data_IF_785972754182
#
_entry.id   IF_785972754182
#
_cell.length_a   1.000
_cell.length_b   1.000
_cell.length_c   1.000
_cell.angle_alpha   90.00
_cell.angle_beta   90.00
_cell.angle_gamma   90.00
#
_symmetry.space_group_name_H-M   'P 1'
#
loop_
_entity.id
_entity.type
_entity.pdbx_description
1 polymer ?
#
# COMPACT_ATOMS: atom_id res chain seq x y z
N UNK A 1 -70.81 6.97 -13.68
CA UNK A 1 -69.67 5.74 -13.25
C UNK A 1 -68.53 6.03 -14.61
N UNK A 2 -67.43 5.88 -14.06
CA UNK A 2 -66.54 6.28 -14.65
C UNK A 2 -65.96 7.33 -14.77
N UNK A 3 -65.32 7.70 -13.81
CA UNK A 3 -64.39 8.42 -13.40
C UNK A 3 -62.01 8.30 -13.46
N UNK A 4 -61.80 9.54 -14.14
CA UNK A 4 -60.52 9.57 -14.02
C UNK A 4 -59.07 9.12 -14.74
N UNK A 5 -58.63 9.83 -15.21
CA UNK A 5 -57.02 9.78 -15.32
C UNK A 5 -56.28 9.17 -16.57
N UNK A 6 -56.11 10.13 -17.52
CA UNK A 6 -54.54 10.14 -18.29
C UNK A 6 -53.65 10.95 -17.87
N UNK A 7 -52.67 10.64 -16.37
CA UNK A 7 -51.89 11.44 -16.13
C UNK A 7 -50.73 10.87 -17.24
N UNK A 8 -49.94 11.47 -17.87
CA UNK A 8 -48.25 10.99 -18.57
C UNK A 8 -47.68 11.00 -17.74
N UNK A 9 -46.91 10.46 -17.24
CA UNK A 9 -46.02 10.05 -16.02
C UNK A 9 -44.41 10.35 -17.10
N UNK A 10 -44.51 12.15 -17.43
CA UNK A 10 -43.11 12.51 -17.70
C UNK A 10 -42.17 11.49 -16.72
N UNK A 11 -41.39 10.88 -16.44
CA UNK A 11 -40.61 10.65 -15.77
C UNK A 11 -38.96 11.50 -15.67
N UNK A 12 -39.17 12.62 -15.02
CA UNK A 12 -37.90 13.12 -15.12
C UNK A 12 -36.70 12.34 -14.86
N UNK A 13 -35.65 12.00 -15.67
CA UNK A 13 -34.39 11.85 -16.15
C UNK A 13 -33.75 12.45 -15.42
N UNK A 14 -33.52 13.12 -14.21
CA UNK A 14 -32.78 13.68 -13.66
C UNK A 14 -30.87 13.10 -13.79
N UNK A 15 -30.01 13.93 -14.73
CA UNK A 15 -28.99 12.88 -14.35
C UNK A 15 -28.81 13.17 -13.05
N UNK A 16 -28.46 12.20 -12.29
CA UNK A 16 -27.71 12.03 -10.89
C UNK A 16 -25.82 13.33 -11.15
N UNK A 17 -26.27 14.17 -10.72
CA UNK A 17 -24.95 14.45 -9.98
C UNK A 17 -24.36 13.79 -9.48
N UNK A 18 -23.09 13.19 -10.17
CA UNK A 18 -22.48 12.41 -9.29
C UNK A 18 -21.31 13.85 -8.84
N UNK A 19 -21.97 13.26 -7.44
CA UNK A 19 -20.90 14.51 -6.76
C UNK A 19 -19.34 14.48 -6.40
N UNK A 20 -18.62 14.66 -7.36
CA UNK A 20 -17.17 13.65 -6.50
C UNK A 20 -16.86 14.06 -5.38
N UNK A 21 -16.80 13.02 -5.02
CA UNK A 21 -16.38 13.05 -3.18
C UNK A 21 -15.01 13.81 -3.13
N UNK A 22 -15.47 14.45 -2.22
CA UNK A 22 -14.05 15.73 -2.41
C UNK A 22 -13.02 14.60 -1.15
N UNK A 23 -12.44 13.65 -1.66
CA UNK A 23 -11.89 12.99 -0.82
C UNK A 23 -10.43 13.70 0.08
N UNK A 24 -10.09 13.85 1.18
CA UNK A 24 -8.69 14.51 1.64
C UNK A 24 -7.84 14.06 1.24
N UNK A 25 -6.87 14.67 1.23
CA UNK A 25 -5.12 14.27 0.46
C UNK A 25 -4.89 13.60 1.88
N UNK A 26 -4.23 11.92 1.46
CA UNK A 26 -3.96 11.35 2.29
C UNK A 26 -1.83 11.95 2.47
N UNK A 27 -1.87 12.30 3.58
CA UNK A 27 -0.09 12.82 3.49
C UNK A 27 0.81 11.67 4.15
N UNK A 28 1.54 11.38 3.57
CA UNK A 28 2.43 10.33 4.29
C UNK A 28 4.03 10.88 4.67
N UNK A 29 4.61 10.90 5.42
CA UNK A 29 5.95 11.59 5.76
C UNK A 29 6.86 10.96 5.66
N UNK A 30 7.77 10.49 5.67
CA UNK A 30 8.99 9.42 5.95
C UNK A 30 7.94 8.17 6.12
N UNK A 31 6.86 7.71 5.48
CA UNK A 31 5.60 6.73 6.13
C UNK A 31 5.15 6.80 6.79
N UNK A 32 5.37 8.12 7.58
CA UNK A 32 4.25 8.20 8.12
C UNK A 32 2.95 9.09 8.07
N UNK A 33 1.87 8.40 8.58
CA UNK A 33 0.42 9.05 8.05
C UNK A 33 0.39 10.58 9.22
N UNK A 34 -0.06 11.38 7.80
CA UNK A 34 -0.34 12.99 8.58
C UNK A 34 -2.03 13.17 8.29
N UNK A 35 -2.56 12.05 8.76
CA UNK A 35 -4.09 12.67 8.97
C UNK A 35 -3.82 12.97 10.15
N UNK A 36 -3.09 13.26 11.27
CA UNK A 36 -3.25 13.96 12.81
C UNK A 36 -2.52 15.03 12.28
N UNK A 37 -2.24 15.60 11.66
CA UNK A 37 -1.20 16.73 11.15
C UNK A 37 -2.40 18.19 11.44
N UNK A 38 -2.31 18.95 12.25
CA UNK A 38 -2.90 20.00 12.69
C UNK A 38 -3.74 20.40 11.63
N UNK A 39 -2.60 20.85 10.64
CA UNK A 39 -2.94 21.88 8.99
C UNK A 39 -2.31 20.87 8.07
N UNK A 40 -3.39 20.60 7.15
CA UNK A 40 -3.53 19.47 6.24
C UNK A 40 -2.82 20.26 4.39
N UNK A 41 -2.49 19.28 3.94
CA UNK A 41 -1.93 20.25 2.51
C UNK A 41 -3.27 20.15 1.77
N UNK A 42 -2.53 21.26 0.53
CA UNK A 42 -3.88 22.12 -0.04
C UNK A 42 -3.37 21.88 -1.78
N UNK A 43 -4.10 21.97 -2.72
CA UNK A 43 -3.50 21.47 -4.01
C UNK A 43 -3.98 23.98 -3.91
N UNK A 44 -3.16 23.80 -4.93
CA UNK A 44 -3.44 25.74 -5.51
C UNK A 44 -3.12 25.61 -6.86
N UNK A 45 -3.27 26.13 -7.70
CA UNK A 45 -2.74 26.29 -9.22
C UNK A 45 -2.15 25.36 -9.61
N UNK A 46 -2.87 24.05 -9.73
CA UNK A 46 -2.55 22.54 -9.64
C UNK A 46 -1.04 22.45 -9.73
N UNK A 47 -0.50 23.21 -7.79
CA UNK A 47 0.07 22.46 -7.45
C UNK A 47 0.02 21.90 -5.96
N UNK A 48 0.76 20.78 -5.40
CA UNK A 48 0.52 20.72 -3.97
C UNK A 48 1.27 20.98 -2.83
N UNK A 49 1.03 21.98 -2.16
CA UNK A 49 1.53 23.04 -1.03
C UNK A 49 1.54 22.29 0.33
N UNK A 50 2.33 22.27 0.84
CA UNK A 50 2.05 21.27 2.36
C UNK A 50 2.23 22.66 3.55
N UNK A 51 1.84 22.38 4.42
CA UNK A 51 2.50 23.34 6.03
C UNK A 51 3.80 22.97 5.85
N UNK A 52 4.68 23.69 5.49
CA UNK A 52 6.37 23.54 5.83
C UNK A 52 6.48 22.88 7.66
N UNK A 53 5.86 23.18 8.77
CA UNK A 53 6.40 23.20 10.20
C UNK A 53 5.49 21.67 10.19
N UNK A 54 4.74 20.97 9.75
CA UNK A 54 4.25 19.48 9.97
C UNK A 54 4.85 18.86 9.08
N UNK A 55 5.48 19.46 7.64
CA UNK A 55 6.04 17.94 7.35
C UNK A 55 7.39 17.70 7.75
N UNK A 56 8.28 19.13 8.06
CA UNK A 56 9.62 18.85 8.59
C UNK A 56 9.73 18.51 9.54
N UNK A 57 9.18 19.14 10.88
CA UNK A 57 8.74 18.30 11.98
C UNK A 57 9.07 16.69 11.74
N UNK A 58 9.28 16.16 11.19
CA UNK A 58 9.05 14.50 11.11
C UNK A 58 10.52 14.51 10.21
N UNK A 59 11.03 15.25 10.06
CA UNK A 59 12.63 15.33 9.45
C UNK A 59 13.47 15.67 10.16
N UNK A 60 14.69 15.58 9.73
CA UNK A 60 16.01 15.69 10.71
C UNK A 60 16.29 17.22 10.02
N UNK A 61 15.72 17.89 9.23
CA UNK A 61 16.35 19.66 8.42
C UNK A 61 15.85 20.49 10.03
N UNK A 62 16.47 21.41 9.79
CA UNK A 62 16.62 22.66 10.92
C UNK A 62 15.24 23.60 9.55
N UNK A 63 14.82 24.18 10.18
CA UNK A 63 13.92 25.44 9.61
C UNK A 63 14.07 26.24 10.66
N UNK A 64 14.50 27.90 9.35
CA UNK A 64 14.72 28.96 9.86
C UNK A 64 13.56 29.55 9.29
N UNK A 65 12.72 30.86 9.67
CA UNK A 65 11.63 31.80 9.40
C UNK A 65 12.28 32.78 9.98
N UNK A 66 12.40 34.04 8.66
CA UNK A 66 12.74 35.35 9.20
C UNK A 66 11.28 36.48 8.64
N UNK A 67 10.72 36.74 9.82
CA UNK A 67 9.77 37.54 9.42
C UNK A 67 9.57 38.81 8.89
N UNK A 68 10.95 39.63 8.69
CA UNK A 68 11.06 40.79 8.51
C UNK A 68 10.93 40.38 6.89
N UNK A 69 12.01 39.73 6.12
CA UNK A 69 11.35 39.07 4.90
C UNK A 69 10.58 38.08 4.01
N UNK A 70 10.00 38.15 5.27
CA UNK A 70 8.99 36.23 4.82
C UNK A 70 9.31 35.46 4.09
N UNK A 71 10.67 34.92 4.82
CA UNK A 71 11.52 34.00 4.47
C UNK A 71 11.71 32.78 4.65
N UNK A 72 11.72 31.67 4.65
CA UNK A 72 11.67 30.34 4.77
C UNK A 72 13.39 29.70 4.33
N UNK A 73 14.25 29.39 5.51
CA UNK A 73 15.58 28.74 4.85
C UNK A 73 15.70 27.50 6.23
N UNK A 74 16.08 26.56 5.31
CA UNK A 74 15.91 24.92 5.42
C UNK A 74 17.19 24.48 5.24
N UNK A 75 17.94 24.10 6.76
CA UNK A 75 19.02 23.08 6.53
C UNK A 75 19.84 24.08 6.37
N UNK A 76 20.48 25.26 7.22
CA UNK A 76 21.25 26.33 6.84
C UNK A 76 21.51 26.99 5.59
N UNK A 77 20.35 27.32 4.72
CA UNK A 77 20.23 27.88 3.75
C UNK A 77 20.32 26.86 2.49
N UNK A 78 20.13 25.84 2.51
CA UNK A 78 19.83 24.65 1.29
C UNK A 78 19.38 25.13 0.80
N UNK A 79 18.08 25.84 1.10
CA UNK A 79 16.39 26.10 0.13
C UNK A 79 16.40 27.01 0.61
N UNK A 80 16.08 27.73 0.56
CA UNK A 80 15.14 29.50 0.50
C UNK A 80 14.59 29.63 -0.54
N UNK A 81 13.07 30.15 0.18
CA UNK A 81 12.25 30.37 -0.19
C UNK A 81 11.16 31.54 0.47
N UNK A 82 10.92 32.51 -0.09
CA UNK A 82 10.36 34.01 0.52
C UNK A 82 9.10 33.72 0.04
N UNK A 83 8.31 34.17 0.93
CA UNK A 83 6.77 34.30 0.47
C UNK A 83 6.15 35.24 -0.78
N UNK A 84 5.15 34.78 -1.66
CA UNK A 84 4.69 35.54 -2.64
C UNK A 84 5.68 35.95 -3.75
N UNK A 85 7.18 35.20 -3.94
CA UNK A 85 8.25 35.53 -4.76
C UNK A 85 8.35 33.92 -5.60
N UNK A 86 8.57 33.77 -6.63
CA UNK A 86 8.74 32.48 -7.14
C UNK A 86 10.27 32.37 -7.67
N UNK A 87 11.12 33.28 -7.55
CA UNK A 87 12.64 33.03 -7.49
C UNK A 87 12.90 32.59 -6.04
N UNK A 88 14.10 31.50 -5.86
CA UNK A 88 14.44 30.68 -4.81
C UNK A 88 15.65 30.48 -5.03
N UNK A 89 16.09 30.08 -3.72
CA UNK A 89 17.23 29.53 -3.67
C UNK A 89 17.61 28.06 -3.37
N UNK A 90 18.39 27.48 -3.82
CA UNK A 90 18.58 25.82 -3.77
C UNK A 90 20.07 25.78 -4.16
N UNK A 91 21.19 25.02 -2.89
CA UNK A 91 22.28 23.98 -3.28
C UNK A 91 23.11 25.28 -3.71
N UNK A 92 23.22 26.67 -3.75
CA UNK A 92 24.20 27.55 -4.48
C UNK A 92 23.51 28.54 -5.51
N UNK A 93 22.65 27.78 -5.78
CA UNK A 93 21.84 28.83 -7.21
C UNK A 93 20.55 29.06 -6.74
N UNK A 94 20.11 30.64 -7.96
CA UNK A 94 19.26 31.08 -8.23
C UNK A 94 18.44 30.27 -8.81
N UNK A 95 17.28 29.95 -8.84
CA UNK A 95 15.96 28.56 -9.15
C UNK A 95 14.59 29.63 -9.36
N UNK A 96 13.68 28.74 -10.22
CA UNK A 96 12.46 30.04 -10.84
C UNK A 96 11.14 28.68 -10.31
N UNK A 97 10.59 29.23 -9.08
CA UNK A 97 9.10 27.89 -9.05
C UNK A 97 7.87 28.59 -10.10
N UNK A 98 7.04 28.22 -10.90
CA UNK A 98 5.88 28.32 -11.10
C UNK A 98 4.53 28.78 -10.36
N UNK A 99 4.86 28.65 -9.06
CA UNK A 99 4.36 29.01 -7.87
C UNK A 99 4.87 29.68 -6.80
N UNK A 100 4.00 30.47 -5.94
CA UNK A 100 4.80 31.24 -5.16
C UNK A 100 4.77 30.60 -3.84
N UNK A 101 5.66 30.59 -2.51
CA UNK A 101 5.20 29.96 -1.03
C UNK A 101 3.74 31.33 -0.76
N UNK A 102 3.21 30.85 0.06
CA UNK A 102 1.96 31.52 0.78
C UNK A 102 2.01 31.62 2.47
N UNK A 103 1.32 32.11 2.86
CA UNK A 103 0.66 32.30 4.04
C UNK A 103 -0.90 31.73 3.82
N UNK A 104 -1.10 30.81 4.81
CA UNK A 104 -2.75 30.65 5.36
C UNK A 104 -2.54 30.11 6.70
N UNK A 105 -3.48 30.82 7.55
CA UNK A 105 -3.96 31.15 8.86
C UNK A 105 -2.81 30.47 9.33
N UNK A 106 -1.54 31.51 9.16
CA UNK A 106 -0.20 31.96 10.21
C UNK A 106 0.37 30.43 9.86
N UNK A 107 0.27 29.71 9.04
CA UNK A 107 1.60 28.97 8.05
C UNK A 107 1.93 28.98 6.87
N UNK A 108 2.77 28.81 6.71
CA UNK A 108 3.95 28.77 5.78
C UNK A 108 3.61 27.54 4.70
N UNK A 109 2.96 27.75 3.34
CA UNK A 109 2.80 26.92 2.50
C UNK A 109 3.60 26.78 1.74
N UNK A 110 4.33 25.96 1.41
CA UNK A 110 5.49 25.56 0.36
C UNK A 110 4.95 24.50 -1.02
N UNK A 111 5.60 25.18 -2.14
CA UNK A 111 5.12 23.98 -3.63
C UNK A 111 6.05 22.78 -3.28
N UNK A 112 5.72 21.83 -2.67
CA UNK A 112 6.70 20.71 -2.43
C UNK A 112 7.78 20.14 -3.20
N UNK A 113 7.22 19.88 -4.86
CA UNK A 113 8.21 19.56 -5.50
C UNK A 113 9.58 20.51 -5.62
N UNK A 114 9.33 21.39 -5.03
CA UNK A 114 10.83 22.19 -5.49
C UNK A 114 11.63 22.34 -3.73
N UNK A 115 10.60 22.06 -2.85
CA UNK A 115 11.36 22.00 -1.79
C UNK A 115 12.22 20.94 -1.78
N UNK A 116 11.42 19.67 -2.05
CA UNK A 116 12.10 18.40 -2.57
C UNK A 116 13.12 18.00 -3.32
N UNK A 117 13.33 19.16 -4.49
CA UNK A 117 14.37 19.15 -5.32
C UNK A 117 15.47 19.58 -4.63
N UNK A 118 15.45 20.54 -4.45
CA UNK A 118 16.00 21.55 -3.42
C UNK A 118 16.92 20.57 -2.31
N UNK A 119 16.52 19.64 -1.50
CA UNK A 119 16.68 18.84 -0.80
C UNK A 119 16.66 17.72 -0.91
N UNK A 120 16.62 16.98 -2.12
CA UNK A 120 16.80 15.89 -2.58
C UNK A 120 16.26 14.65 -2.16
N UNK A 121 15.03 15.19 -1.60
CA UNK A 121 13.86 14.20 -0.75
C UNK A 121 13.09 13.64 -1.84
N UNK A 122 12.81 12.27 -1.76
CA UNK A 122 11.87 11.64 -2.87
C UNK A 122 10.61 11.92 -2.31
N UNK A 123 9.68 12.56 -3.80
CA UNK A 123 8.48 12.96 -3.63
C UNK A 123 7.64 12.35 -4.45
N UNK A 124 6.21 11.93 -4.25
CA UNK A 124 5.26 10.96 -5.49
C UNK A 124 3.79 11.78 -5.16
N UNK A 125 3.02 11.63 -6.33
CA UNK A 125 1.80 12.22 -5.82
C UNK A 125 0.79 10.93 -6.79
N UNK A 126 -0.06 10.26 -6.32
CA UNK A 126 -1.15 9.93 -6.94
C UNK A 126 -2.24 10.51 -7.20
N UNK A 127 -2.40 10.77 -7.92
CA UNK A 127 -3.76 11.48 -8.52
C UNK A 127 -5.40 10.98 -8.26
N UNK A 128 -4.91 9.60 -8.76
CA UNK A 128 -6.33 8.58 -9.11
C UNK A 128 -6.56 8.54 -7.26
N UNK A 129 -5.76 8.01 -6.32
CA UNK A 129 -5.97 7.87 -4.68
C UNK A 129 -5.81 9.49 -3.68
N UNK A 130 -5.36 10.46 -4.52
CA UNK A 130 -5.21 11.28 -3.93
C UNK A 130 -4.54 11.89 -2.91
N UNK A 131 -3.13 10.75 -2.68
CA UNK A 131 -2.30 10.52 -2.35
C UNK A 131 -0.77 11.13 -1.90
N UNK A 132 -0.28 12.29 -1.41
CA UNK A 132 1.51 12.55 -1.33
C UNK A 132 2.04 11.66 -0.58
N UNK A 133 3.00 11.73 -1.06
CA UNK A 133 4.17 10.79 -0.33
C UNK A 133 5.74 12.05 -0.42
N UNK A 134 6.38 12.19 1.34
CA UNK A 134 6.98 12.96 1.19
C UNK A 134 8.40 12.19 1.63
N UNK A 135 9.90 11.75 1.23
CA UNK A 135 10.88 10.78 2.06
C UNK A 135 10.16 8.90 1.72
N UNK A 136 11.18 8.33 2.64
CA UNK A 136 10.33 6.83 2.64
C UNK A 136 10.80 6.67 4.15
N UNK A 137 10.24 5.60 4.31
CA UNK A 137 10.55 4.81 5.67
C UNK A 137 11.94 3.74 5.69
N UNK A 138 12.82 4.36 5.23
CA UNK A 138 14.22 3.41 4.98
C UNK A 138 15.18 4.39 5.43
N UNK A 139 15.92 3.46 5.96
CA UNK A 139 17.15 3.95 6.63
C UNK A 139 17.99 2.53 7.15
N UNK A 140 19.19 2.39 7.41
CA UNK A 140 20.02 2.05 7.76
C UNK A 140 19.49 1.55 9.23
N UNK A 141 19.07 0.41 9.42
CA UNK A 141 18.60 -0.20 10.87
C UNK A 141 19.53 -0.20 12.13
N UNK A 142 18.80 -0.19 13.03
CA UNK A 142 19.74 -0.12 14.54
C UNK A 142 20.52 -1.21 14.86
N UNK A 143 20.44 -2.24 14.19
CA UNK A 143 20.99 -3.98 14.08
C UNK A 143 21.89 -4.18 12.84
N UNK A 144 22.78 -5.41 12.82
CA UNK A 144 23.39 -5.74 12.19
C UNK A 144 22.88 -6.43 11.35
N UNK A 145 22.83 -6.25 9.61
CA UNK A 145 22.03 -7.28 9.19
C UNK A 145 22.71 -8.86 9.09
N UNK A 146 21.82 -10.14 9.75
CA UNK A 146 22.55 -11.21 9.65
C UNK A 146 21.51 -12.54 8.69
N UNK A 147 19.76 -12.14 8.38
CA UNK A 147 19.54 -13.27 7.91
C UNK A 147 18.15 -11.99 7.19
N UNK A 148 18.01 -12.34 5.46
CA UNK A 148 17.28 -11.73 4.95
C UNK A 148 16.01 -12.86 5.12
N UNK A 149 14.79 -12.23 4.81
CA UNK A 149 13.67 -13.07 4.66
C UNK A 149 12.87 -12.47 3.51
N UNK A 150 11.95 -13.10 2.66
CA UNK A 150 11.26 -12.96 1.60
C UNK A 150 9.82 -13.18 1.90
N UNK A 151 8.92 -12.77 2.39
CA UNK A 151 7.30 -13.08 2.18
C UNK A 151 6.44 -12.26 1.36
N UNK A 152 6.28 -13.45 -0.07
CA UNK A 152 5.22 -12.43 -1.07
C UNK A 152 6.36 -11.75 -1.98
N UNK A 153 5.87 -10.58 -2.08
CA UNK A 153 7.01 -9.26 -2.77
C UNK A 153 7.75 -8.19 -1.62
N UNK A 154 7.31 -9.09 -0.17
CA UNK A 154 8.54 -7.73 0.31
C UNK A 154 9.78 -8.96 1.46
N UNK A 155 10.56 -8.10 1.21
CA UNK A 155 11.98 -8.62 1.79
C UNK A 155 12.33 -7.67 2.60
N UNK A 156 12.73 -8.35 4.22
CA UNK A 156 13.48 -7.92 5.17
C UNK A 156 14.55 -8.11 5.47
N UNK A 157 15.35 -7.42 6.23
CA UNK A 157 16.67 -7.99 7.32
C UNK A 157 16.60 -8.15 8.41
N UNK A 158 16.67 -8.93 9.33
CA UNK A 158 16.56 -9.38 10.31
C UNK A 158 17.83 -9.38 11.36
N UNK A 159 18.34 -9.26 12.51
CA UNK A 159 19.04 -9.32 13.57
C UNK A 159 18.85 -10.88 13.53
N UNK A 160 20.47 -10.98 14.24
CA UNK A 160 21.04 -12.41 15.12
C UNK A 160 19.65 -12.33 16.20
N UNK A 161 19.54 -13.86 16.45
CA UNK A 161 18.32 -14.49 16.89
C UNK A 161 17.10 -14.07 17.10
N UNK A 162 16.80 -13.47 16.68
CA UNK A 162 15.31 -12.64 15.99
C UNK A 162 14.14 -13.19 16.69
N UNK A 163 14.11 -14.61 16.18
CA UNK A 163 13.62 -16.03 16.56
C UNK A 163 13.03 -16.38 18.09
N UNK A 164 13.78 -15.39 18.74
CA UNK A 164 13.94 -15.35 20.30
C UNK A 164 12.88 -14.52 20.68
N UNK A 165 12.33 -13.64 20.07
CA UNK A 165 11.69 -12.23 20.42
C UNK A 165 10.44 -12.43 19.46
N UNK A 166 10.61 -12.49 18.37
CA UNK A 166 9.44 -12.84 17.65
C UNK A 166 8.97 -13.84 16.90
N UNK A 167 7.53 -14.20 16.68
CA UNK A 167 7.30 -14.58 15.55
C UNK A 167 6.64 -14.45 14.24
N UNK A 168 7.06 -14.58 13.39
CA UNK A 168 6.51 -13.89 11.54
C UNK A 168 5.68 -15.16 11.35
N UNK A 169 4.88 -14.85 10.21
CA UNK A 169 3.84 -15.63 10.22
C UNK A 169 3.30 -14.88 8.53
N UNK A 170 3.48 -15.78 7.37
CA UNK A 170 3.12 -15.26 6.28
C UNK A 170 1.17 -16.02 5.98
N UNK A 171 0.23 -15.19 5.68
CA UNK A 171 -1.00 -15.95 5.37
C UNK A 171 -1.89 -14.94 4.21
N UNK A 172 -2.46 -15.60 3.68
CA UNK A 172 -3.56 -14.65 2.75
C UNK A 172 -2.91 -13.28 2.22
N UNK A 173 -1.64 -13.41 2.04
CA UNK A 173 -0.55 -12.24 1.70
C UNK A 173 -0.53 -11.10 2.44
N UNK A 174 -0.57 -11.43 4.24
CA UNK A 174 -0.55 -10.73 5.03
C UNK A 174 0.87 -11.20 5.92
N UNK A 175 1.93 -10.14 5.78
CA UNK A 175 3.30 -10.52 6.97
C UNK A 175 2.61 -10.02 8.25
N UNK A 176 2.37 -11.07 9.39
CA UNK A 176 1.91 -10.89 10.95
C UNK A 176 3.29 -11.15 11.59
N UNK A 177 3.57 -9.95 12.58
CA UNK A 177 4.63 -10.10 13.45
C UNK A 177 4.18 -9.78 15.08
N UNK A 178 4.50 -10.65 15.64
CA UNK A 178 4.32 -11.21 17.11
C UNK A 178 5.24 -10.78 18.06
N UNK A 179 4.59 -10.50 19.24
CA UNK A 179 5.95 -10.95 19.96
C UNK A 179 5.87 -11.98 20.44
N UNK A 180 6.67 -13.03 20.29
CA UNK A 180 6.75 -14.73 21.02
C UNK A 180 6.33 -15.13 22.00
N UNK A 181 6.78 -13.91 23.02
CA UNK A 181 6.51 -14.41 24.55
C UNK A 181 4.57 -14.18 25.03
N UNK A 182 4.31 -13.03 24.38
CA UNK A 182 3.05 -13.18 24.37
C UNK A 182 2.09 -14.43 23.46
N UNK A 183 2.55 -14.23 22.41
CA UNK A 183 2.01 -15.65 21.45
C UNK A 183 2.03 -16.88 22.22
N UNK A 184 3.53 -17.06 22.71
CA UNK A 184 3.77 -18.37 23.19
C UNK A 184 2.84 -18.43 24.69
N UNK A 185 2.05 -17.36 25.52
CA UNK A 185 1.09 -17.26 26.66
C UNK A 185 0.31 -17.77 26.10
N UNK A 186 -0.41 -17.06 25.08
CA UNK A 186 -1.83 -17.02 24.68
C UNK A 186 -1.59 -17.46 22.87
N UNK A 187 -1.79 -18.43 22.24
CA UNK A 187 -2.34 -18.39 20.51
C UNK A 187 -2.58 -16.81 19.90
N UNK A 188 -2.05 -16.34 19.18
CA UNK A 188 -2.77 -14.98 18.61
C UNK A 188 -2.43 -13.73 18.97
N UNK A 189 -1.94 -13.78 20.44
CA UNK A 189 -1.67 -12.43 21.24
C UNK A 189 -0.60 -11.97 21.09
N UNK A 190 -0.10 -10.58 21.28
CA UNK A 190 0.90 -10.40 21.21
C UNK A 190 1.31 -9.77 19.84
N UNK A 191 0.36 -9.56 18.85
CA UNK A 191 0.34 -9.06 17.34
C UNK A 191 0.60 -7.49 17.67
N UNK A 192 1.67 -7.43 16.87
CA UNK A 192 2.55 -5.88 17.20
C UNK A 192 1.80 -5.09 15.71
N UNK A 193 1.90 -6.09 14.35
CA UNK A 193 1.24 -5.59 12.88
C UNK A 193 1.22 -6.41 12.08
N UNK A 194 0.34 -5.75 10.55
CA UNK A 194 0.65 -6.68 9.51
C UNK A 194 0.87 -5.85 8.84
N UNK A 195 2.21 -6.33 7.82
CA UNK A 195 2.14 -5.84 6.82
C UNK A 195 1.05 -6.65 5.10
N UNK A 196 0.75 -5.41 4.70
CA UNK A 196 -0.51 -5.76 3.16
C UNK A 196 0.04 -4.78 2.14
N UNK A 197 0.00 -5.35 1.37
CA UNK A 197 -0.04 -4.45 0.19
C UNK A 197 -1.79 -3.56 -0.26
N UNK A 198 -2.39 -2.52 0.01
CA UNK A 198 -3.81 -1.72 -0.28
C UNK A 198 -3.55 -0.97 -1.52
N UNK A 199 -4.34 -1.18 -1.89
CA UNK A 199 -4.41 -0.08 -3.38
C UNK A 199 -5.06 1.03 -2.86
N UNK A 200 -5.76 1.53 -2.26
CA UNK A 200 -6.41 3.00 -2.27
C UNK A 200 -6.16 3.22 -0.37
N UNK A 201 -5.19 3.60 -0.16
CA UNK A 201 -4.79 4.28 1.22
C UNK A 201 -5.71 5.04 1.99
N UNK A 202 -6.53 5.35 1.78
CA UNK A 202 -7.72 6.36 2.03
C UNK A 202 -8.45 5.18 2.79
N UNK A 203 -9.03 3.93 2.50
CA UNK A 203 -9.93 2.93 2.72
C UNK A 203 -9.44 2.41 4.07
N UNK A 204 -8.08 2.60 4.65
CA UNK A 204 -7.39 2.40 5.92
C UNK A 204 -7.87 2.99 6.87
N UNK A 205 -8.56 2.96 7.85
CA UNK A 205 -9.01 3.57 9.02
C UNK A 205 -8.30 3.15 10.49
N UNK A 206 -7.29 2.54 9.88
CA UNK A 206 -6.66 1.90 11.62
C UNK A 206 -5.11 2.73 11.31
N UNK A 207 -4.42 2.32 12.46
CA UNK A 207 -3.10 3.52 12.59
C UNK A 207 -1.89 2.36 11.48
N UNK A 208 -1.74 3.29 10.72
CA UNK A 208 -0.43 2.62 9.46
C UNK A 208 0.72 3.37 9.55
N UNK A 209 1.77 2.81 8.67
CA UNK A 209 3.16 3.18 8.06
C UNK A 209 3.28 2.53 6.75
N UNK A 210 3.55 3.66 6.25
CA UNK A 210 3.57 3.42 4.65
C UNK A 210 5.01 3.35 4.43
N UNK A 211 5.16 1.36 4.23
CA UNK A 211 6.94 1.43 3.75
C UNK A 211 7.07 1.45 2.66
N UNK A 212 6.06 1.39 1.36
CA UNK A 212 6.75 1.71 0.19
C UNK A 212 5.21 2.04 -0.88
N UNK A 213 5.31 2.71 -1.51
CA UNK A 213 4.43 3.38 -1.98
C UNK A 213 4.92 2.82 -4.08
N UNK A 214 4.13 1.96 -4.30
CA UNK A 214 4.32 1.21 -6.02
C UNK A 214 3.74 1.64 -6.92
N UNK A 215 3.78 1.47 -7.64
CA UNK A 215 2.89 2.03 -9.43
C UNK A 215 1.27 1.40 -8.94
N UNK A 216 0.97 0.47 -8.46
CA UNK A 216 -0.54 -0.13 -8.59
C UNK A 216 -1.06 -0.40 -6.74
N UNK A 217 -0.33 -0.54 -5.95
CA UNK A 217 -0.31 -0.55 -4.51
C UNK A 217 0.42 0.11 -4.09
N UNK A 218 -0.29 -0.08 -2.46
CA UNK A 218 0.85 0.80 -1.43
C UNK A 218 0.93 -0.21 -0.55
N UNK A 219 2.69 -0.35 0.18
CA UNK A 219 2.87 -1.43 1.41
C UNK A 219 2.62 -0.79 3.10
N UNK A 220 1.60 -1.39 3.36
CA UNK A 220 1.99 -0.84 4.80
C UNK A 220 1.90 -1.96 5.64
N UNK A 221 2.36 -1.74 6.82
CA UNK A 221 2.25 -2.25 8.16
C UNK A 221 0.76 -1.26 8.78
N UNK A 222 -0.33 -2.17 9.09
CA UNK A 222 -0.86 -1.67 9.66
C UNK A 222 -1.16 -2.44 11.03
N UNK A 223 -1.31 -1.73 12.25
CA UNK A 223 -1.50 -1.80 13.58
C UNK A 223 -2.48 -1.23 14.31
N UNK A 224 -3.03 -2.32 15.35
CA UNK A 224 -3.57 -1.74 16.55
C UNK A 224 -3.31 -0.72 17.33
N UNK A 225 -3.88 0.28 17.75
CA UNK A 225 -3.85 1.48 18.72
C UNK A 225 -3.50 0.78 20.50
N UNK A 226 -4.14 -0.10 20.58
CA UNK A 226 -4.46 -0.99 21.52
C UNK A 226 -3.09 -1.94 21.64
N UNK A 227 -2.61 -2.59 23.04
CA UNK A 227 -1.50 -3.17 23.16
C UNK A 227 -2.43 -4.50 23.43
N UNK A 228 -1.63 -5.54 22.65
CA UNK A 228 -1.85 -7.07 22.47
C UNK A 228 -1.26 -7.92 23.22
N UNK A 229 -1.13 -7.59 24.66
CA UNK A 229 -0.70 -8.13 25.64
C UNK A 229 -1.44 -9.23 26.36
N UNK A 230 -1.44 -10.35 26.43
CA UNK A 230 -2.13 -11.48 27.34
C UNK A 230 -2.95 -10.52 28.63
N UNK A 231 -1.61 -10.39 29.81
CA UNK A 231 -2.26 -9.57 30.64
C UNK A 231 -1.48 -8.47 30.93
N UNK A 232 -2.09 -7.07 30.89
CA UNK A 232 -1.12 -5.73 30.61
C UNK A 232 -0.70 -5.60 32.35
N UNK A 233 -1.10 -6.76 33.37
CA UNK A 233 -0.71 -6.43 34.70
C UNK A 233 0.22 -6.99 34.49
N UNK A 234 1.13 -7.79 34.20
CA UNK A 234 2.33 -8.75 33.63
C UNK A 234 3.16 -8.07 33.43
N UNK A 235 4.24 -7.58 33.94
CA UNK A 235 5.57 -6.45 33.46
C UNK A 235 5.99 -6.98 32.67
N UNK A 236 6.60 -8.47 33.24
CA UNK A 236 7.26 -9.29 31.78
C UNK A 236 6.77 -9.11 30.41
N UNK A 237 5.55 -9.75 30.22
CA UNK A 237 4.78 -9.95 28.97
C UNK A 237 4.74 -8.57 28.36
N UNK A 238 4.69 -7.04 29.27
CA UNK A 238 4.38 -5.80 28.97
C UNK A 238 5.75 -5.47 27.99
N UNK A 239 6.97 -5.55 28.94
CA UNK A 239 8.06 -5.18 28.51
C UNK A 239 9.15 -6.13 27.38
N UNK A 240 8.19 -7.30 27.18
CA UNK A 240 9.04 -7.98 26.14
C UNK A 240 8.15 -7.27 24.72
N UNK A 241 6.76 -7.30 24.92
CA UNK A 241 6.31 -6.91 23.83
C UNK A 241 6.12 -5.17 23.32
N UNK A 242 7.12 -4.19 24.11
CA UNK A 242 7.31 -2.93 24.18
C UNK A 242 8.85 -2.88 23.27
N UNK A 243 9.88 -3.98 23.86
CA UNK A 243 11.34 -3.99 22.94
C UNK A 243 10.97 -4.84 21.40
N UNK A 244 9.63 -5.92 21.32
CA UNK A 244 9.20 -6.58 19.60
C UNK A 244 9.02 -5.25 19.09
N UNK A 245 8.29 -4.43 20.01
CA UNK A 245 7.70 -3.25 18.74
C UNK A 245 8.80 -2.78 18.49
N UNK A 246 9.84 -2.17 19.22
CA UNK A 246 11.08 -1.54 18.85
C UNK A 246 11.54 -2.10 17.79
N UNK A 247 11.93 -3.10 17.86
CA UNK A 247 12.65 -4.33 16.78
C UNK A 247 11.99 -4.35 15.00
N UNK A 248 10.45 -4.47 15.91
CA UNK A 248 10.08 -4.30 14.39
C UNK A 248 10.53 -3.10 13.77
N UNK A 249 9.79 -1.87 14.19
CA UNK A 249 10.18 -0.63 13.54
C UNK A 249 11.46 -0.65 13.20
N UNK A 250 12.44 -0.87 13.72
CA UNK A 250 14.26 -1.34 12.87
C UNK A 250 13.78 -2.15 11.98
N UNK A 251 13.01 -3.10 11.89
CA UNK A 251 12.98 -4.09 10.78
C UNK A 251 12.63 -3.97 9.61
N UNK A 252 11.57 -3.03 10.02
CA UNK A 252 10.20 -2.33 8.72
C UNK A 252 10.91 -1.28 7.99
N UNK A 253 12.37 -0.21 8.24
CA UNK A 253 12.91 0.40 7.94
C UNK A 253 14.43 -0.67 7.01
N UNK A 254 13.88 -1.82 6.54
CA UNK A 254 14.83 -2.43 5.96
C UNK A 254 14.51 -3.32 5.21
N UNK A 255 12.76 -2.69 4.85
CA UNK A 255 11.75 -3.14 3.93
C UNK A 255 12.26 -3.44 2.43
N UNK A 256 12.50 -4.15 1.54
CA UNK A 256 12.47 -3.83 0.19
C UNK A 256 11.45 -4.60 -0.60
N UNK A 257 10.69 -3.77 -1.16
CA UNK A 257 9.39 -4.13 -2.04
C UNK A 257 9.74 -4.53 -3.23
N UNK A 258 9.64 -5.98 -4.01
CA UNK A 258 10.06 -5.94 -5.36
C UNK A 258 8.49 -5.74 -6.55
N UNK A 259 8.66 -4.61 -6.98
CA UNK A 259 7.00 -3.59 -7.53
C UNK A 259 7.92 -3.73 -9.35
N UNK A 260 7.24 -5.48 -9.62
CA UNK A 260 7.17 -5.83 -11.28
C UNK A 260 6.19 -5.34 -11.91
N UNK A 261 5.01 -3.91 -11.22
CA UNK A 261 3.84 -3.85 -12.05
C UNK A 261 4.19 -2.34 -12.55
N UNK A 262 3.34 -2.36 -13.53
CA UNK A 262 2.65 -0.65 -14.23
C UNK A 262 1.60 -0.94 -15.01
N UNK A 263 0.79 0.10 -13.58
CA UNK A 263 -0.37 0.52 -14.66
C UNK A 263 -0.60 0.62 -15.82
N UNK A 264 0.23 1.10 -16.83
CA UNK A 264 0.41 0.70 -18.40
C UNK A 264 0.23 -0.86 -19.18
N UNK A 265 0.60 -1.97 -18.41
CA UNK A 265 0.10 -2.93 -18.55
C UNK A 265 -0.90 -3.78 -18.10
N UNK A 266 -2.03 -2.75 -17.69
CA UNK A 266 -3.38 -3.68 -17.47
C UNK A 266 -3.75 -4.14 -18.37
N UNK A 267 -4.31 -5.34 -18.29
CA UNK A 267 -5.19 -6.17 -19.10
C UNK A 267 -6.68 -6.44 -18.50
N UNK A 268 -7.51 -6.38 -19.25
CA UNK A 268 -9.02 -6.56 -18.95
C UNK A 268 -9.17 -8.47 -19.38
N UNK A 269 -9.94 -9.01 -18.63
CA UNK A 269 -10.44 -10.78 -19.31
C UNK A 269 -11.77 -10.52 -18.38
N UNK A 270 -12.47 -10.73 -19.23
CA UNK A 270 -14.16 -10.68 -18.78
C UNK A 270 -14.47 -9.60 -18.08
N UNK A 271 -14.27 -9.26 -16.86
CA UNK A 271 -15.06 -8.45 -15.68
C UNK A 271 -13.79 -8.11 -15.16
N UNK A 272 -12.66 -8.99 -15.05
CA UNK A 272 -11.71 -8.22 -14.01
C UNK A 272 -11.05 -8.17 -15.27
N UNK A 273 -10.13 -6.92 -14.20
CA UNK A 273 -9.13 -6.14 -14.22
C UNK A 273 -7.86 -6.04 -13.11
N UNK A 274 -6.59 -6.91 -14.21
CA UNK A 274 -5.49 -6.67 -13.27
C UNK A 274 -4.18 -6.28 -14.44
N UNK A 275 -2.82 -6.26 -13.57
CA UNK A 275 -1.49 -6.02 -14.44
C UNK A 275 -1.07 -7.30 -14.77
N UNK A 276 -0.55 -7.39 -15.45
CA UNK A 276 0.15 -8.81 -16.67
C UNK A 276 1.46 -8.19 -16.76
N UNK A 277 2.67 -7.59 -15.85
CA UNK A 277 3.41 -7.67 -16.18
C UNK A 277 4.34 -8.49 -17.79
N UNK A 278 4.82 -7.97 -18.43
CA UNK A 278 5.36 -8.47 -19.80
C UNK A 278 6.43 -9.64 -19.74
N UNK A 279 7.32 -9.37 -18.65
CA UNK A 279 8.04 -10.76 -18.19
C UNK A 279 7.05 -11.83 -17.71
N UNK A 280 5.82 -11.51 -17.31
CA UNK A 280 5.18 -13.08 -16.85
C UNK A 280 4.42 -13.16 -18.23
N UNK A 281 4.23 -12.56 -18.96
CA UNK A 281 3.36 -13.05 -20.36
C UNK A 281 3.64 -14.22 -20.82
N UNK A 282 5.13 -14.97 -20.73
CA UNK A 282 4.88 -16.47 -21.60
C UNK A 282 4.98 -17.07 -20.54
N UNK A 283 4.72 -16.81 -19.41
CA UNK A 283 4.42 -18.46 -18.28
C UNK A 283 2.95 -18.13 -17.99
N UNK A 284 2.62 -17.09 -17.89
CA UNK A 284 0.87 -16.91 -17.28
C UNK A 284 0.45 -16.28 -18.44
N UNK A 285 -0.75 -17.08 -18.40
CA UNK A 285 -2.09 -16.63 -19.20
C UNK A 285 -3.72 -16.81 -18.51
N UNK A 286 -4.47 -16.03 -18.94
CA UNK A 286 -5.89 -15.74 -17.99
C UNK A 286 -6.71 -15.74 -19.33
N UNK A 287 -7.82 -16.32 -19.17
CA UNK A 287 -8.77 -16.99 -19.79
C UNK A 287 -10.70 -16.78 -19.37
N UNK A 288 -11.50 -16.32 -20.13
CA UNK A 288 -12.86 -16.89 -19.75
C UNK A 288 -13.24 -18.58 -19.64
N UNK A 289 -12.79 -19.52 -18.74
CA UNK A 289 -13.57 -21.25 -18.92
C UNK A 289 -14.86 -20.73 -17.91
N UNK A 290 -15.90 -21.76 -18.39
CA UNK A 290 -16.77 -21.96 -17.99
C UNK A 290 -17.43 -20.72 -17.01
N UNK A 291 -17.49 -19.67 -17.54
CA UNK A 291 -17.89 -18.33 -17.04
C UNK A 291 -17.19 -17.52 -16.20
N UNK A 292 -16.01 -18.36 -15.94
CA UNK A 292 -15.06 -17.89 -14.48
C UNK A 292 -13.55 -17.12 -15.69
N UNK A 293 -13.01 -16.10 -14.84
CA UNK A 293 -12.08 -15.08 -14.75
C UNK A 293 -11.08 -16.81 -14.58
N UNK A 294 -9.98 -17.17 -15.31
CA UNK A 294 -9.53 -18.51 -14.75
C UNK A 294 -7.85 -17.97 -15.31
N UNK A 295 -7.11 -17.75 -14.22
CA UNK A 295 -5.12 -18.08 -14.64
C UNK A 295 -4.50 -19.38 -14.60
N UNK A 296 -4.21 -19.60 -15.64
CA UNK A 296 -3.14 -20.87 -15.88
C UNK A 296 -1.93 -20.97 -16.33
N UNK A 297 -0.69 -21.73 -15.83
CA UNK A 297 -0.02 -21.80 -16.74
C UNK A 297 0.08 -22.23 -18.01
N UNK A 298 0.79 -21.49 -19.02
CA UNK A 298 0.51 -21.65 -20.50
C UNK A 298 1.75 -23.21 -20.83
N UNK A 299 2.29 -23.08 -19.62
CA UNK A 299 3.47 -24.11 -20.37
C UNK A 299 2.83 -25.51 -20.29
N UNK A 300 1.73 -25.69 -19.43
CA UNK A 300 1.20 -27.09 -18.95
C UNK A 300 -0.04 -26.70 -19.89
N UNK A 301 -0.95 -25.79 -19.99
CA UNK A 301 -2.08 -25.80 -20.64
C UNK A 301 -2.23 -25.74 -22.39
N UNK A 302 -1.17 -24.92 -22.88
CA UNK A 302 -0.79 -25.17 -24.26
C UNK A 302 -1.07 -26.34 -24.74
N UNK A 303 -0.19 -27.47 -23.90
CA UNK A 303 -0.59 -28.97 -23.86
C UNK A 303 -1.78 -29.65 -23.62
N UNK A 304 -2.51 -29.54 -22.74
CA UNK A 304 -3.61 -30.12 -22.27
C UNK A 304 -4.89 -28.46 -21.54
N UNK A 305 -5.29 -28.22 -22.17
CA UNK A 305 -6.50 -27.23 -22.17
C UNK A 305 -6.91 -27.41 -20.90
N UNK A 306 -6.68 -28.10 -19.81
CA UNK A 306 -7.30 -29.11 -18.86
C UNK A 306 -6.48 -28.79 -17.80
N UNK A 307 -5.01 -28.76 -18.02
CA UNK A 307 -3.97 -28.33 -17.42
C UNK A 307 -3.14 -27.43 -17.15
N UNK A 308 -2.70 -27.14 -15.87
CA UNK A 308 -1.82 -26.20 -15.51
C UNK A 308 -2.82 -25.01 -14.99
N UNK A 309 -4.12 -25.27 -15.09
CA UNK A 309 -5.04 -24.11 -14.13
C UNK A 309 -4.69 -23.78 -12.99
N UNK A 310 -4.30 -22.71 -12.23
CA UNK A 310 -3.69 -22.02 -11.26
C UNK A 310 -5.02 -21.71 -10.64
N UNK A 311 -5.85 -21.14 -10.75
CA UNK A 311 -7.12 -20.88 -10.10
C UNK A 311 -8.39 -20.02 -10.84
N UNK A 312 -8.93 -19.66 -10.14
CA UNK A 312 -10.44 -19.22 -10.62
C UNK A 312 -10.76 -17.60 -10.29
N UNK A 313 -11.01 -16.59 -10.54
CA UNK A 313 -12.44 -15.69 -9.62
C UNK A 313 -13.60 -16.14 -9.41
N UNK A 314 -13.86 -16.12 -8.34
CA UNK A 314 -15.45 -16.52 -7.99
C UNK A 314 -16.32 -15.37 -6.96
N UNK A 315 -17.13 -15.23 -7.12
CA UNK A 315 -17.96 -14.61 -6.34
C UNK A 315 -18.90 -15.06 -5.31
N UNK A 316 -18.22 -14.97 -4.07
CA UNK A 316 -18.81 -15.78 -3.22
C UNK A 316 -19.76 -14.96 -1.63
N UNK A 317 -21.50 -15.19 -1.14
CA UNK A 317 -21.75 -14.54 -0.24
C UNK A 317 -20.55 -14.53 0.99
N UNK A 318 -20.99 -13.43 1.53
CA UNK A 318 -19.47 -12.76 2.58
C UNK A 318 -19.95 -13.92 3.72
N UNK A 319 -20.89 -14.34 4.01
CA UNK A 319 -21.48 -15.39 5.35
C UNK A 319 -20.64 -17.05 4.65
N UNK A 320 -20.79 -17.37 3.63
CA UNK A 320 -20.07 -18.36 2.41
C UNK A 320 -18.86 -19.15 2.43
N UNK A 321 -17.74 -17.76 3.10
CA UNK A 321 -16.33 -17.56 3.30
C UNK A 321 -15.81 -18.81 3.93
N UNK A 322 -16.48 -19.08 4.80
CA UNK A 322 -15.53 -19.81 5.85
C UNK A 322 -15.86 -21.60 5.83
N UNK A 323 -16.66 -21.18 4.06
CA UNK A 323 -17.34 -23.08 3.91
C UNK A 323 -16.28 -22.97 2.93
N UNK A 324 -15.17 -22.50 2.30
CA UNK A 324 -14.42 -22.55 0.93
C UNK A 324 -13.05 -23.52 2.11
N UNK A 325 -12.96 -24.65 1.11
CA UNK A 325 -12.23 -25.78 1.22
C UNK A 325 -10.70 -25.53 0.77
N UNK A 326 -10.81 -25.00 -1.01
CA UNK A 326 -9.61 -24.91 -0.98
C UNK A 326 -8.76 -23.61 -0.41
N UNK A 327 -7.62 -23.28 -0.46
CA UNK A 327 -7.01 -22.15 -0.85
C UNK A 327 -7.86 -20.79 -1.23
N UNK A 328 -7.71 -19.96 -1.03
CA UNK A 328 -8.55 -18.69 -1.40
C UNK A 328 -7.69 -17.36 -1.02
N UNK A 329 -8.01 -16.38 -1.93
CA UNK A 329 -7.49 -15.17 -1.65
C UNK A 329 -8.66 -14.03 -1.74
N UNK A 330 -8.69 -13.32 -0.79
CA UNK A 330 -9.89 -12.38 -0.73
C UNK A 330 -9.78 -10.76 -1.43
N UNK A 331 -9.98 -10.57 -2.82
CA UNK A 331 -10.05 -8.96 -3.85
C UNK A 331 -10.51 -8.50 -3.22
N UNK A 332 -11.63 -8.28 -3.10
CA UNK A 332 -12.57 -7.03 -1.96
C UNK A 332 -14.15 -8.18 -1.31
N UNK A 333 -14.39 -7.45 -0.66
CA UNK A 333 -15.96 -8.11 0.18
C UNK A 333 -16.71 -6.43 0.07
N UNK A 334 -17.93 -6.74 -0.13
CA UNK A 334 -19.00 -5.68 0.09
C UNK A 334 -20.28 -6.59 0.98
N UNK A 335 -20.97 -5.60 1.69
CA UNK A 335 -21.71 -5.91 2.51
C UNK A 335 -22.32 -7.56 2.78
N UNK A 336 -22.92 -8.06 1.06
CA UNK A 336 -23.40 -9.49 0.79
C UNK A 336 -22.42 -10.44 0.17
N UNK A 337 -21.77 -9.87 -0.56
CA UNK A 337 -20.47 -10.72 -1.47
C UNK A 337 -19.20 -10.32 -1.36
N UNK A 338 -18.46 -11.15 -1.35
CA UNK A 338 -16.82 -11.18 -1.68
C UNK A 338 -16.38 -11.41 -2.73
N UNK A 339 -15.80 -10.90 -3.82
CA UNK A 339 -15.30 -11.42 -4.91
C UNK A 339 -13.49 -12.03 -4.64
N UNK A 340 -13.15 -13.08 -4.83
CA UNK A 340 -12.44 -14.45 -4.08
C UNK A 340 -11.78 -14.88 -5.43
N UNK A 341 -10.13 -14.80 -5.26
CA UNK A 341 -9.61 -15.86 -6.78
C UNK A 341 -9.20 -17.50 -5.83
N UNK A 342 -10.17 -18.57 -5.72
CA UNK A 342 -10.22 -19.54 -5.36
C UNK A 342 -9.01 -20.36 -5.91
N UNK A 343 -7.70 -20.59 -5.56
CA UNK A 343 -6.26 -21.52 -6.05
C UNK A 343 -7.21 -23.27 -6.58
N UNK A 344 -7.18 -24.04 -7.83
CA UNK A 344 -7.37 -24.71 -7.85
C UNK A 344 -6.43 -25.92 -6.97
N UNK A 345 -6.98 -27.22 -6.47
CA UNK A 345 -6.49 -28.40 -5.57
C UNK A 345 -5.31 -28.60 -6.84
N UNK A 346 -4.20 -28.80 -5.91
CA UNK A 346 -2.93 -28.90 -6.71
C UNK A 346 -2.65 -29.55 -8.21
N UNK A 347 -2.82 -28.22 -9.11
CA UNK A 347 -3.37 -28.19 -10.77
C UNK A 347 -3.19 -29.10 -11.27
N UNK A 348 -3.77 -30.01 -11.93
CA UNK A 348 -3.28 -30.81 -13.13
C UNK A 348 -2.64 -30.14 -13.81
N UNK A 349 -1.40 -31.32 -13.97
CA UNK A 349 -0.19 -31.05 -15.07
C UNK A 349 -0.48 -31.84 -16.17
N UNK A 350 0.23 -31.15 -17.26
CA UNK A 350 -0.14 -31.85 -18.55
C UNK A 350 0.51 -33.48 -18.85
N UNK A 351 1.96 -33.17 -18.01
CA UNK A 351 2.35 -34.92 -17.93
C UNK A 351 2.78 -34.41 -16.23
N UNK A 352 2.59 -35.08 -15.10
CA UNK A 352 2.26 -35.23 -13.39
C UNK A 352 4.14 -35.19 -13.02
N UNK A 353 4.73 -35.81 -13.97
CA UNK A 353 6.23 -36.35 -13.53
C UNK A 353 7.63 -35.76 -14.42
N UNK A 354 7.04 -34.46 -15.07
CA UNK A 354 7.82 -33.61 -15.78
C UNK A 354 8.18 -32.48 -14.94
N UNK A 355 9.46 -32.46 -14.41
CA UNK A 355 10.51 -31.62 -13.47
C UNK A 355 10.56 -30.33 -13.99
N UNK A 356 10.02 -29.53 -15.53
CA UNK A 356 10.25 -28.78 -16.64
C UNK A 356 8.86 -27.66 -16.49
N UNK A 357 7.83 -28.86 -16.46
CA UNK A 357 6.25 -28.31 -16.15
C UNK A 357 5.97 -28.47 -14.54
N UNK A 358 6.27 -28.94 -14.22
CA UNK A 358 6.46 -28.22 -12.51
C UNK A 358 6.85 -27.29 -12.14
N UNK A 359 7.94 -27.39 -12.54
CA UNK A 359 8.95 -25.80 -11.90
C UNK A 359 8.02 -24.80 -13.05
N UNK A 360 7.57 -24.33 -14.18
CA UNK A 360 6.90 -23.53 -14.85
C UNK A 360 5.75 -23.48 -13.88
N UNK A 361 4.73 -24.29 -13.75
CA UNK A 361 3.60 -24.02 -12.82
C UNK A 361 3.84 -23.24 -11.73
N UNK A 362 4.74 -23.87 -10.62
CA UNK A 362 5.48 -23.33 -9.24
C UNK A 362 5.48 -22.04 -9.87
N UNK A 363 6.25 -21.63 -10.43
CA UNK A 363 6.64 -20.15 -11.10
C UNK A 363 5.69 -19.63 -11.56
N UNK A 364 4.85 -20.04 -12.41
CA UNK A 364 3.27 -19.32 -12.81
C UNK A 364 2.44 -18.78 -11.68
N UNK A 365 2.46 -20.36 -10.50
CA UNK A 365 1.09 -19.49 -9.74
C UNK A 365 1.92 -18.84 -8.40
N UNK A 366 2.86 -18.57 -8.38
CA UNK A 366 3.83 -16.94 -7.66
C UNK A 366 3.58 -16.18 -8.30
N UNK A 367 3.98 -15.49 -9.27
CA UNK A 367 3.32 -15.47 -10.34
C UNK A 367 2.30 -14.54 -10.10
N UNK A 368 1.01 -15.53 -10.44
CA UNK A 368 -0.68 -15.27 -9.96
C UNK A 368 -0.59 -14.06 -8.47
N UNK A 369 0.20 -15.33 -7.75
CA UNK A 369 -0.26 -14.44 -5.91
C UNK A 369 0.07 -13.02 -6.44
N UNK A 370 1.00 -12.51 -6.65
CA UNK A 370 1.40 -11.20 -7.03
C UNK A 370 0.72 -10.88 -7.89
N UNK A 371 -0.08 -11.19 -8.77
CA UNK A 371 -0.53 -10.67 -10.08
C UNK A 371 -2.23 -9.99 -9.08
N UNK A 372 -2.34 -10.91 -8.34
CA UNK A 372 -3.81 -10.69 -7.37
C UNK A 372 -3.72 -9.29 -6.76
N UNK A 373 -2.54 -8.81 -6.38
CA UNK A 373 -2.15 -7.40 -5.69
C UNK A 373 -2.85 -6.34 -6.30
N UNK A 374 -2.76 -6.51 -8.13
CA UNK A 374 -3.09 -5.53 -8.82
C UNK A 374 -4.87 -5.72 -9.69
N UNK A 375 -5.83 -6.29 -8.62
CA UNK A 375 -6.92 -6.78 -9.28
C UNK A 375 -7.97 -5.60 -9.38
N UNK A 376 -8.67 -5.31 -10.13
CA UNK A 376 -9.93 -4.40 -10.20
C UNK A 376 -11.21 -4.86 -10.16
#
# INVERSE_FOLDING_TARGET
MKKLLTLALALVMLPSLAFAETRPISLFVNGIDGEEFKEQPVIRDDRLFLPLRSVLNNMVFKIYWDGKTKTVSIDDGTVEMTVGKKEYYARGQNKTMDVAPFILKDRTYVPIRFLADGMKIPVAWDAKHRAATVGEYKSAAAFTPEKTVTYGNVTFSLPKDWEKQLIITYDHNMITFYDKKNYDAEKDMGRIGEVQNIRDPYKIFVPKLLLYKGNCFYTFLTYSSDVQVVDIGNKELSESYTRSKELVREILKTAEVKDDFNEADRTKVGDISFVLPKSYRQGVGAEVIDGKVTFYDKANHDLNKDAGIIGSFQTVKAKDLDGIKENFHIIRCKENACLVFVYAEDGKLAKEKDPALQKAYGTSKERVSNILLTVE
#
